data_IF_479729582299
#
_entry.id   IF_479729582299
#
_cell.length_a   1.000
_cell.length_b   1.000
_cell.length_c   1.000
_cell.angle_alpha   90.00
_cell.angle_beta   90.00
_cell.angle_gamma   90.00
#
_symmetry.space_group_name_H-M   'P 1'
#
loop_
_entity.id
_entity.type
_entity.pdbx_description
1 polymer ?
#
# COMPACT_ATOMS: atom_id res chain seq x y z
N UNK A 1 11.57 -7.93 -6.51
CA UNK A 1 11.08 -8.08 -5.07
C UNK A 1 9.80 -7.27 -4.89
N UNK A 2 8.57 -7.80 -4.12
CA UNK A 2 7.46 -6.97 -4.10
C UNK A 2 7.27 -6.76 -2.16
N UNK A 3 7.29 -5.14 -2.11
CA UNK A 3 7.10 -4.42 -0.82
C UNK A 3 6.14 -3.90 -0.22
N UNK A 4 4.87 -4.24 0.80
CA UNK A 4 4.28 -3.67 1.21
C UNK A 4 4.54 -2.48 1.96
N UNK A 5 3.77 -0.84 1.83
CA UNK A 5 4.36 -0.10 2.84
C UNK A 5 3.04 0.85 3.49
N UNK A 6 3.08 0.41 4.66
CA UNK A 6 1.74 1.15 5.66
C UNK A 6 1.95 2.91 5.08
N UNK A 7 0.60 3.21 5.25
CA UNK A 7 0.63 5.05 5.34
C UNK A 7 0.93 5.52 4.21
N UNK A 8 1.46 4.89 2.94
CA UNK A 8 1.60 5.42 1.62
C UNK A 8 -0.10 5.21 0.86
N UNK A 9 -0.88 6.50 0.85
CA UNK A 9 -1.82 6.12 0.35
C UNK A 9 -2.49 7.39 -0.33
N UNK A 10 -1.33 8.34 -0.69
CA UNK A 10 -1.39 9.77 -2.01
C UNK A 10 -0.38 9.63 -2.65
N UNK A 11 0.05 10.49 -3.73
CA UNK A 11 0.29 10.75 -4.55
C UNK A 11 1.59 11.13 -4.18
N UNK A 12 1.79 12.17 -3.33
CA UNK A 12 2.85 12.87 -2.29
C UNK A 12 3.41 11.92 -1.65
N UNK A 13 2.86 10.67 -1.01
CA UNK A 13 3.54 9.31 -0.34
C UNK A 13 4.68 8.95 -1.50
N UNK A 14 4.00 8.34 -2.59
CA UNK A 14 4.48 7.89 -3.62
C UNK A 14 5.82 8.49 -4.11
N UNK A 15 5.77 9.44 -4.47
CA UNK A 15 6.67 10.63 -4.55
C UNK A 15 8.03 10.55 -3.47
N UNK A 16 7.32 10.29 -2.39
CA UNK A 16 8.89 10.64 -1.47
C UNK A 16 9.09 9.64 -1.31
N UNK A 17 8.80 8.38 -1.35
CA UNK A 17 9.34 7.03 -1.36
C UNK A 17 10.17 7.09 -3.12
N UNK A 18 9.87 7.13 -3.82
CA UNK A 18 10.52 7.01 -5.11
C UNK A 18 11.48 8.45 -4.76
N UNK A 19 11.48 9.09 -4.41
CA UNK A 19 12.96 10.01 -3.82
C UNK A 19 13.92 9.09 -3.28
N UNK A 20 13.07 8.29 -2.01
CA UNK A 20 14.01 7.81 -0.96
C UNK A 20 14.90 6.29 -1.91
N UNK A 21 14.15 5.80 -2.89
CA UNK A 21 14.66 4.70 -3.72
C UNK A 21 15.55 4.98 -4.52
N UNK A 22 15.51 6.17 -5.19
CA UNK A 22 16.58 6.91 -5.89
C UNK A 22 17.60 7.49 -5.58
N UNK A 23 17.74 8.09 -4.27
CA UNK A 23 19.06 8.37 -3.44
C UNK A 23 19.70 7.51 -2.17
N UNK A 24 18.67 5.99 -2.41
CA UNK A 24 19.84 4.98 -1.92
C UNK A 24 19.93 4.20 -3.27
N UNK A 25 20.11 4.43 -4.51
CA UNK A 25 20.21 3.87 -5.96
C UNK A 25 19.65 2.46 -5.65
N UNK A 26 18.72 2.18 -5.17
CA UNK A 26 17.56 0.99 -5.56
C UNK A 26 16.54 0.66 -6.59
N UNK A 27 17.06 -0.23 -7.37
CA UNK A 27 15.89 -0.23 -9.15
C UNK A 27 15.08 -0.88 -8.74
N UNK A 28 13.83 -0.11 -9.43
CA UNK A 28 12.49 -0.19 -9.09
C UNK A 28 11.81 -0.29 -10.21
N UNK A 29 10.58 -1.23 -10.74
CA UNK A 29 10.21 -1.32 -11.39
C UNK A 29 8.69 -0.23 -11.23
N UNK A 30 8.38 -0.01 -10.04
CA UNK A 30 7.01 0.43 -9.99
C UNK A 30 6.60 0.77 -9.23
N UNK A 31 6.38 1.99 -8.12
CA UNK A 31 5.68 2.61 -6.97
C UNK A 31 4.84 2.84 -7.30
N UNK A 32 3.45 2.43 -6.40
CA UNK A 32 2.14 2.63 -6.10
C UNK A 32 1.72 2.51 -4.77
N UNK A 33 0.48 3.20 -4.78
CA UNK A 33 -0.08 3.13 -3.16
C UNK A 33 0.10 2.46 -2.51
N UNK A 34 0.89 2.10 -1.30
CA UNK A 34 0.53 0.76 -0.53
C UNK A 34 1.99 -0.19 -1.07
N UNK A 35 2.14 -0.19 -2.14
CA UNK A 35 3.16 -0.94 -2.48
C UNK A 35 4.37 -0.35 -3.66
N UNK A 36 5.77 -1.05 -3.42
CA UNK A 36 7.15 -1.16 -4.01
C UNK A 36 7.24 -2.33 -4.46
N UNK A 37 7.58 -2.63 -6.40
CA UNK A 37 8.13 -3.49 -6.61
C UNK A 37 9.48 -3.24 -7.15
N UNK A 38 10.46 -3.86 -6.44
CA UNK A 38 11.96 -3.62 -6.70
C UNK A 38 12.16 -4.69 -8.43
N UNK A 39 13.09 -3.78 -8.88
CA UNK A 39 13.75 -4.81 -9.90
C UNK A 39 14.69 -5.98 -9.77
N UNK A 40 15.28 -5.60 -8.75
CA UNK A 40 16.02 -7.08 -7.86
C UNK A 40 15.49 -7.07 -6.30
N UNK A 41 16.13 -8.53 -6.21
CA UNK A 41 16.19 -8.83 -5.52
C UNK A 41 17.41 -7.67 -4.11
N UNK A 42 17.07 -7.29 -2.72
CA UNK A 42 18.12 -6.40 -2.25
C UNK A 42 18.63 -7.22 -0.70
N UNK A 43 19.73 -6.94 -0.60
CA UNK A 43 20.44 -7.32 0.68
C UNK A 43 19.52 -7.33 2.00
N UNK A 44 19.41 -7.79 2.92
CA UNK A 44 19.12 -7.72 4.58
C UNK A 44 19.46 -6.01 4.90
N UNK A 45 21.02 -6.04 4.99
CA UNK A 45 20.95 -4.41 5.11
C UNK A 45 20.81 -3.37 3.97
N UNK A 46 20.57 -3.57 3.12
CA UNK A 46 19.67 -2.53 2.20
C UNK A 46 18.24 -2.28 2.59
N UNK A 47 17.38 -3.63 2.67
CA UNK A 47 15.82 -3.50 3.35
C UNK A 47 15.91 -2.88 4.15
N UNK A 48 16.84 -3.03 5.74
CA UNK A 48 17.09 -2.22 6.79
C UNK A 48 16.83 -0.88 6.34
N UNK A 49 18.31 -0.29 5.91
CA UNK A 49 18.28 1.03 5.46
C UNK A 49 16.95 1.58 5.00
N UNK A 50 16.44 1.04 4.10
CA UNK A 50 15.40 1.51 3.23
C UNK A 50 14.15 1.17 4.68
N UNK A 51 13.91 0.58 5.05
CA UNK A 51 13.01 0.45 6.15
C UNK A 51 13.17 2.13 7.23
N UNK A 52 14.46 1.95 7.71
CA UNK A 52 14.92 3.36 8.40
C UNK A 52 14.35 4.69 7.77
N UNK A 53 14.95 4.42 6.84
CA UNK A 53 14.16 5.64 5.68
C UNK A 53 12.99 5.92 5.91
N UNK A 54 12.26 4.98 5.32
CA UNK A 54 10.75 5.14 5.62
C UNK A 54 9.89 5.75 6.72
N UNK A 55 10.37 4.95 7.89
CA UNK A 55 10.39 5.23 9.30
C UNK A 55 10.45 6.79 9.82
N UNK A 56 11.59 6.96 9.13
CA UNK A 56 12.17 8.35 9.30
C UNK A 56 10.88 9.91 8.75
N UNK A 57 9.97 9.08 8.07
CA UNK A 57 8.81 9.73 7.30
C UNK A 57 7.43 9.43 7.81
N UNK A 58 7.83 8.20 8.65
CA UNK A 58 6.27 7.91 9.66
C UNK A 58 5.37 6.57 8.66
N UNK A 59 6.48 5.92 7.49
CA UNK A 59 5.76 4.71 6.78
C UNK A 59 6.60 3.84 7.23
N UNK A 60 6.00 2.53 6.75
CA UNK A 60 6.39 1.08 7.69
C UNK A 60 6.39 0.03 6.67
N UNK A 61 7.32 -0.45 6.06
CA UNK A 61 7.26 -1.84 5.50
C UNK A 61 6.65 -3.14 6.36
N UNK A 62 5.96 -3.42 5.89
CA UNK A 62 4.79 -4.20 6.57
C UNK A 62 4.70 -5.98 5.89
N UNK A 63 5.49 -7.24 6.91
CA UNK A 63 5.24 -8.64 6.23
C UNK A 63 4.24 -9.01 6.62
N UNK A 64 3.49 -8.54 7.27
CA UNK A 64 2.38 -9.36 8.15
C UNK A 64 1.14 -9.14 7.00
N UNK A 65 0.71 -10.23 6.51
CA UNK A 65 -0.50 -10.68 5.37
C UNK A 65 -2.03 -9.82 5.69
N UNK A 66 -2.31 -9.50 7.28
CA UNK A 66 -3.50 -9.16 7.84
C UNK A 66 -3.39 -7.30 7.42
N UNK A 67 -2.16 -6.88 7.94
CA UNK A 67 -1.69 -5.49 7.88
C UNK A 67 -1.53 -4.87 6.38
N UNK A 68 -1.70 -5.65 5.47
CA UNK A 68 -1.38 -5.07 3.93
C UNK A 68 -2.30 -5.31 3.46
N UNK A 69 -3.61 -6.41 3.77
CA UNK A 69 -5.27 -6.43 3.76
C UNK A 69 -5.18 -4.94 4.10
N UNK A 70 -5.66 -4.77 4.94
CA UNK A 70 -6.10 -3.43 5.30
C UNK A 70 -5.72 -2.53 4.77
N UNK A 71 -4.06 -1.82 4.64
CA UNK A 71 -3.75 -0.75 3.34
C UNK A 71 -4.05 -1.26 2.11
N UNK A 72 -4.45 -2.30 1.40
CA UNK A 72 -4.90 -2.58 0.64
C UNK A 72 -6.45 -2.14 0.32
N UNK A 73 -7.23 -2.75 1.13
CA UNK A 73 -8.87 -2.18 1.38
C UNK A 73 -8.65 -0.34 1.25
N UNK A 74 -7.80 0.50 2.16
CA UNK A 74 -7.75 1.79 2.48
C UNK A 74 -7.21 2.45 1.32
N UNK A 75 -6.04 2.35 -0.01
CA UNK A 75 -5.98 2.37 -0.67
C UNK A 75 -7.21 2.35 -1.92
N UNK A 76 -7.87 1.15 -2.29
CA UNK A 76 -9.01 0.63 -2.79
C UNK A 76 -10.07 1.58 -2.38
N UNK A 77 -10.18 2.10 -1.73
CA UNK A 77 -11.07 2.97 -1.19
C UNK A 77 -10.94 4.42 -1.49
N UNK A 78 -9.66 4.91 -1.54
CA UNK A 78 -9.01 6.17 -1.86
C UNK A 78 -9.22 6.34 -3.47
N UNK A 79 -8.99 5.17 -4.58
CA UNK A 79 -8.73 5.32 -5.88
C UNK A 79 -10.57 5.23 -6.01
N UNK A 80 -11.13 4.43 -5.87
CA UNK A 80 -12.98 4.53 -5.35
C UNK A 80 -13.24 5.80 -5.71
N UNK A 81 -12.89 6.73 -4.96
CA UNK A 81 -13.26 8.00 -4.55
C UNK A 81 -12.93 8.89 -5.39
N UNK A 82 -11.69 8.58 -5.61
CA UNK A 82 -10.55 9.74 -7.32
C UNK A 82 -11.68 9.76 -7.92
N UNK A 83 -11.68 7.93 -8.78
CA UNK A 83 -11.73 7.54 -10.14
C UNK A 83 -13.14 7.07 -10.96
N UNK A 84 -13.60 6.16 -9.66
CA UNK A 84 -14.81 5.72 -10.00
C UNK A 84 -16.73 6.16 -9.75
N UNK A 85 -16.52 7.09 -8.84
CA UNK A 85 -18.16 7.63 -8.74
C UNK A 85 -19.34 7.87 -9.73
N UNK A 86 -18.17 8.24 -10.77
CA UNK A 86 -19.48 9.10 -11.92
C UNK A 86 -19.42 7.34 -13.01
N UNK A 87 -18.64 6.61 -12.97
CA UNK A 87 -19.03 5.56 -13.98
C UNK A 87 -19.37 4.10 -13.29
N UNK A 88 -19.35 3.92 -11.96
CA UNK A 88 -19.66 2.61 -11.38
C UNK A 88 -20.80 2.93 -10.80
N UNK A 89 -22.14 2.09 -10.94
CA UNK A 89 -23.53 1.70 -9.74
C UNK A 89 -22.90 0.76 -8.78
N UNK A 90 -21.77 0.46 -8.72
CA UNK A 90 -21.36 -0.70 -7.40
C UNK A 90 -21.67 0.64 -6.25
N UNK A 91 -21.66 -0.41 -5.07
CA UNK A 91 -21.84 -0.04 -3.59
C UNK A 91 -20.47 -0.09 -3.03
N UNK A 92 -19.65 0.95 -2.73
CA UNK A 92 -18.07 0.48 -1.58
C UNK A 92 -18.25 -0.66 -1.37
N UNK A 93 -19.01 -1.62 -0.65
CA UNK A 93 -18.99 -3.22 -0.21
C UNK A 93 -18.97 -3.95 -1.44
N UNK A 94 -19.54 -3.73 -2.31
CA UNK A 94 -19.28 -4.35 -3.71
C UNK A 94 -18.15 -4.13 -4.65
N UNK A 95 -17.74 -3.00 -4.57
CA UNK A 95 -16.31 -2.27 -5.07
C UNK A 95 -15.50 -2.97 -4.37
N UNK A 96 -15.04 -2.93 -3.18
CA UNK A 96 -14.05 -3.46 -1.96
C UNK A 96 -14.22 -5.30 -2.36
N UNK A 97 -15.18 -5.65 -1.78
CA UNK A 97 -15.00 -7.52 -2.74
C UNK A 97 -14.54 -7.39 -3.89
N UNK A 98 -14.96 -7.14 -4.99
CA UNK A 98 -14.30 -7.51 -5.96
C UNK A 98 -12.82 -6.71 -6.51
N UNK A 99 -12.06 -5.58 -6.13
CA UNK A 99 -11.13 -5.30 -5.88
C UNK A 99 -9.80 -6.11 -5.17
N UNK A 100 -10.65 -6.47 -4.06
CA UNK A 100 -9.80 -6.70 -2.90
C UNK A 100 -9.84 -9.20 -2.88
N UNK A 101 -10.82 -9.07 -3.40
CA UNK A 101 -11.12 -10.34 -3.72
C UNK A 101 -11.44 -11.32 -2.56
N UNK A 102 -12.00 -10.38 -1.67
CA UNK A 102 -12.40 -10.93 0.01
C UNK A 102 -14.00 -10.08 0.52
N UNK A 103 -14.55 -11.50 0.63
CA UNK A 103 -15.61 -10.84 1.33
C UNK A 103 -15.93 -9.77 2.31
N UNK A 104 -16.82 -8.74 1.95
CA UNK A 104 -16.96 -7.69 2.89
C UNK A 104 -17.20 -7.79 4.12
N UNK A 105 -17.60 -8.78 4.57
CA UNK A 105 -17.85 -8.69 6.41
C UNK A 105 -16.50 -9.34 6.70
N UNK A 106 -16.03 -9.88 5.75
CA UNK A 106 -14.44 -10.55 6.72
C UNK A 106 -13.40 -9.03 6.81
N UNK A 107 -13.68 -7.99 5.45
CA UNK A 107 -12.73 -7.22 5.48
C UNK A 107 -13.32 -5.80 6.14
N UNK A 108 -14.64 -5.48 6.80
CA UNK A 108 -15.21 -4.81 7.47
C UNK A 108 -15.05 -5.35 8.91
N UNK A 109 -15.06 -6.26 9.73
CA UNK A 109 -14.10 -6.96 10.90
C UNK A 109 -13.07 -7.29 11.17
N UNK A 110 -12.05 -6.96 9.76
CA UNK A 110 -10.93 -7.12 9.81
C UNK A 110 -10.14 -5.22 9.56
N UNK A 111 -11.18 -4.41 9.58
CA UNK A 111 -10.81 -3.07 9.63
C UNK A 111 -11.02 -2.44 10.53
N UNK A 112 -12.33 -3.09 11.84
CA UNK A 112 -12.43 -2.91 13.21
C UNK A 112 -11.71 -3.10 13.80
N UNK A 113 -11.27 -4.83 13.80
CA UNK A 113 -10.27 -5.29 14.93
C UNK A 113 -8.81 -4.02 14.66
N UNK A 114 -8.25 -4.00 13.71
CA UNK A 114 -6.85 -3.46 13.51
C UNK A 114 -7.33 -1.79 13.75
N UNK A 115 -8.10 -0.93 13.50
CA UNK A 115 -7.96 0.02 12.76
C UNK A 115 -9.31 0.74 13.85
N UNK A 116 -10.39 0.25 14.85
CA UNK A 116 -11.30 0.44 15.49
C UNK A 116 -10.90 0.93 16.91
#
# INVERSE_FOLDING_TARGET
MKIAVKNMVCQRCVLAVTQILDQMELPYQQVTMGEVILSDSVSEEKRQQFSDALEAIGFEIIDDKRKQLIEKVKTTIINFIHHDQEKTKLTVSEFLSDKVQYDYNYLSSLFSEMEG
#
